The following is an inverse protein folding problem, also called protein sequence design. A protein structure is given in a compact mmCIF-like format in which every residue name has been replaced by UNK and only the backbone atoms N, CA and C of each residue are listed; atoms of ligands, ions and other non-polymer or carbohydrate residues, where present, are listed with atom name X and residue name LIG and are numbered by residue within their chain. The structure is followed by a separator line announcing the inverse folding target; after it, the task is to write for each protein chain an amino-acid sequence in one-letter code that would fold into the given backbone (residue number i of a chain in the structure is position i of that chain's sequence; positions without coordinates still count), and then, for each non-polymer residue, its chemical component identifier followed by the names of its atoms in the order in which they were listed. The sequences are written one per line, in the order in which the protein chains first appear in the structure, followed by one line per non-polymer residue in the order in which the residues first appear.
data_IF_463490400190
#
_entry.id   IF_463490400190
#
_cell.length_a   1.000
_cell.length_b   1.000
_cell.length_c   1.000
_cell.angle_alpha   90.00
_cell.angle_beta   90.00
_cell.angle_gamma   90.00
#
_symmetry.space_group_name_H-M   'P 1'
#
loop_
_entity.id
_entity.type
_entity.pdbx_description
1 polymer ?
#
# COMPACT_ATOMS: atom_id res chain seq x y z
N UNK A 1 -10.58 -0.46 -3.12
CA UNK A 1 -10.11 0.77 -1.75
C UNK A 1 -9.47 1.36 -2.91
N UNK A 2 -9.33 2.92 -2.28
CA UNK A 2 -8.05 3.59 -3.05
C UNK A 2 -7.48 4.29 -1.56
N UNK A 3 -5.51 4.23 -2.31
CA UNK A 3 -4.72 4.42 -1.04
C UNK A 3 -4.05 6.12 -1.41
N UNK A 4 -3.65 7.30 -1.36
CA UNK A 4 -3.41 8.11 -1.75
C UNK A 4 -2.07 8.20 -0.82
N UNK A 5 -0.70 8.65 -1.37
CA UNK A 5 0.81 8.90 -1.04
C UNK A 5 0.67 10.00 -0.77
N UNK A 6 1.31 11.12 -0.07
CA UNK A 6 1.25 12.65 -0.01
C UNK A 6 2.24 12.90 0.91
N UNK A 7 2.86 14.01 0.25
CA UNK A 7 3.98 14.74 0.98
C UNK A 7 3.80 15.68 1.75
N UNK A 8 2.39 16.54 1.29
CA UNK A 8 1.95 17.70 1.76
C UNK A 8 0.90 17.24 2.81
N UNK A 9 0.96 17.30 4.17
CA UNK A 9 -0.07 16.44 5.02
C UNK A 9 -1.72 16.84 4.88
N UNK A 10 -2.10 16.00 5.08
CA UNK A 10 -3.79 16.02 5.07
C UNK A 10 -4.12 16.50 3.66
N UNK A 11 -2.91 17.11 2.49
CA UNK A 11 -3.78 16.92 0.88
C UNK A 11 -4.08 15.85 0.34
N UNK A 12 -5.31 16.01 -0.13
CA UNK A 12 -5.62 14.89 -1.17
C UNK A 12 -6.07 14.83 -2.54
N UNK A 13 -5.09 13.99 -3.74
CA UNK A 13 -4.71 14.33 -4.63
C UNK A 13 -5.79 14.11 -5.62
N UNK A 14 -6.63 12.52 -5.13
CA UNK A 14 -8.18 12.05 -5.11
C UNK A 14 -9.01 13.16 -5.15
N UNK A 15 -9.29 14.04 -4.09
CA UNK A 15 -10.23 14.85 -4.30
C UNK A 15 -9.53 16.18 -4.68
N UNK A 16 -8.99 16.36 -5.42
CA UNK A 16 -8.07 17.71 -6.55
C UNK A 16 -7.41 18.57 -5.49
N UNK A 17 -6.60 17.80 -4.51
CA UNK A 17 -5.92 18.72 -3.61
C UNK A 17 -6.04 19.53 -2.69
N UNK A 18 -7.65 18.79 -2.11
CA UNK A 18 -7.95 19.41 -1.43
C UNK A 18 -7.31 19.30 0.48
N UNK A 19 -7.36 19.93 1.28
CA UNK A 19 -6.65 19.53 2.44
C UNK A 19 -7.91 19.32 3.37
N UNK A 20 -7.45 17.79 3.71
CA UNK A 20 -8.53 16.82 4.77
C UNK A 20 -8.63 17.41 6.28
N UNK A 21 -7.31 18.12 6.69
CA UNK A 21 -7.14 18.86 8.26
C UNK A 21 -6.39 19.77 8.30
N UNK A 22 -6.13 20.34 9.33
CA UNK A 22 -5.13 21.27 9.81
C UNK A 22 -4.32 21.20 11.05
N UNK A 23 -3.83 19.86 11.49
CA UNK A 23 -3.62 19.94 12.60
C UNK A 23 -1.52 19.81 12.06
N UNK A 24 -0.82 19.73 12.97
CA UNK A 24 0.60 19.68 12.92
C UNK A 24 0.83 18.64 12.64
N UNK A 25 1.26 17.85 11.16
CA UNK A 25 1.62 17.00 10.96
C UNK A 25 3.21 16.70 10.29
N UNK A 26 4.21 15.90 10.66
CA UNK A 26 5.47 16.32 9.47
C UNK A 26 5.05 16.63 8.23
N UNK A 27 5.74 17.09 7.23
CA UNK A 27 5.90 16.78 5.51
C UNK A 27 6.79 15.66 5.46
N UNK A 28 6.37 15.84 4.33
CA UNK A 28 7.00 14.50 3.38
C UNK A 28 8.06 14.83 2.93
N UNK A 29 9.35 14.65 3.38
CA UNK A 29 10.44 14.80 2.63
C UNK A 29 11.36 14.25 1.85
N UNK A 30 12.24 14.48 0.90
CA UNK A 30 12.76 13.46 -0.39
C UNK A 30 14.55 14.16 -0.01
N UNK A 31 15.15 13.30 0.98
CA UNK A 31 15.92 13.87 0.94
C UNK A 31 17.37 12.84 0.06
N UNK A 32 17.81 13.73 -1.11
CA UNK A 32 18.71 13.03 -1.81
C UNK A 32 20.25 13.60 -1.62
N UNK A 33 21.11 13.10 -0.39
CA UNK A 33 22.13 13.51 -0.54
C UNK A 33 23.11 12.88 -0.95
N UNK A 34 24.57 13.08 -0.86
CA UNK A 34 25.39 11.88 -2.09
C UNK A 34 25.73 10.62 -0.94
N UNK A 35 25.45 10.61 0.43
CA UNK A 35 25.29 9.72 1.13
C UNK A 35 23.69 9.20 1.94
N UNK A 36 22.84 9.91 1.70
CA UNK A 36 21.36 9.98 2.28
C UNK A 36 19.72 9.50 1.25
N UNK A 37 19.73 8.61 1.13
CA UNK A 37 18.74 8.53 0.39
C UNK A 37 16.99 8.14 0.85
N UNK A 38 16.63 9.48 1.59
CA UNK A 38 15.90 8.94 2.90
C UNK A 38 14.41 9.75 2.13
N UNK A 39 13.24 9.10 2.29
CA UNK A 39 11.92 9.76 2.07
C UNK A 39 10.89 9.26 3.23
N UNK A 40 10.31 10.50 3.38
CA UNK A 40 8.76 10.05 4.53
C UNK A 40 7.62 11.12 3.49
N UNK A 41 6.69 9.99 3.68
CA UNK A 41 5.50 10.41 2.82
C UNK A 41 3.60 9.53 3.98
N UNK A 42 3.01 10.22 4.04
CA UNK A 42 1.87 10.10 4.34
C UNK A 42 1.01 9.42 3.35
N UNK A 43 -0.07 8.13 4.40
CA UNK A 43 -1.05 7.67 3.25
C UNK A 43 -2.64 7.81 3.48
N UNK A 44 -3.41 8.06 2.83
CA UNK A 44 -4.75 8.02 3.38
C UNK A 44 -5.66 6.88 2.42
N UNK A 45 -6.09 6.10 3.79
CA UNK A 45 -6.70 4.90 3.13
C UNK A 45 -8.18 5.50 2.99
N UNK A 46 -9.02 4.55 1.75
CA UNK A 46 -10.12 5.34 1.64
C UNK A 46 -11.29 3.83 1.06
N UNK A 47 -12.09 3.93 1.77
CA UNK A 47 -13.31 2.98 1.36
C UNK A 47 -13.46 3.57 -0.07
N UNK A 48 -13.64 2.53 -1.51
CA UNK A 48 -13.62 3.25 -2.71
C UNK A 48 -14.77 2.13 -3.52
N UNK A 49 -15.91 1.84 -3.06
CA UNK A 49 -16.91 1.09 -4.12
C UNK A 49 -16.95 1.02 -5.30
N UNK A 50 -15.72 1.00 -5.90
CA UNK A 50 -16.21 1.37 -7.69
C UNK A 50 -16.54 0.30 -8.41
N UNK A 51 -16.49 -1.26 -7.92
CA UNK A 51 -17.40 -2.00 -8.31
C UNK A 51 -19.10 -2.19 -8.08
N UNK A 52 -19.50 -1.38 -6.82
CA UNK A 52 -20.77 -1.14 -6.96
C UNK A 52 -21.30 -0.01 -7.74
N UNK A 53 -20.80 1.01 -7.64
CA UNK A 53 -20.69 2.39 -8.59
C UNK A 53 -21.34 1.74 -10.16
N UNK A 54 -20.45 1.08 -10.45
CA UNK A 54 -20.33 0.65 -11.64
C UNK A 54 -21.60 -0.64 -12.31
N UNK A 55 -21.93 -1.32 -11.18
CA UNK A 55 -22.72 -2.25 -11.21
C UNK A 55 -22.91 -3.24 -11.78
N UNK A 56 -21.12 -3.77 -12.09
CA UNK A 56 -20.58 -4.77 -12.62
C UNK A 56 -20.49 -6.19 -11.80
N UNK A 57 -20.84 -5.79 -10.82
CA UNK A 57 -21.21 -7.41 -9.85
C UNK A 57 -22.88 -7.30 -9.95
N UNK A 58 -23.36 -8.42 -10.76
CA UNK A 58 -24.97 -8.67 -10.30
C UNK A 58 -25.35 -9.52 -9.34
N UNK A 59 -24.36 -10.22 -8.79
CA UNK A 59 -24.41 -11.22 -7.31
C UNK A 59 -24.38 -10.58 -6.30
N UNK A 60 -25.44 -10.75 -5.38
CA UNK A 60 -26.20 -10.09 -4.61
C UNK A 60 -24.93 -10.89 -3.24
N UNK A 61 -24.82 -12.21 -4.13
CA UNK A 61 -23.64 -13.24 -2.76
C UNK A 61 -22.18 -12.62 -2.63
N UNK A 62 -21.64 -11.38 -4.14
CA UNK A 62 -20.27 -11.34 -3.38
C UNK A 62 -20.66 -9.69 -3.75
N UNK A 63 -20.98 -9.11 -3.14
CA UNK A 63 -21.70 -7.47 -3.16
C UNK A 63 -21.62 -7.11 -2.18
N UNK A 64 -20.18 -6.64 -1.38
CA UNK A 64 -20.42 -5.76 -0.20
C UNK A 64 -21.07 -4.10 -0.10
N UNK A 65 -22.26 -4.38 0.51
CA UNK A 65 -22.73 -2.54 0.65
C UNK A 65 -22.15 -1.70 1.32
N UNK A 66 -20.58 -1.01 1.08
CA UNK A 66 -19.94 -0.02 1.47
C UNK A 66 -20.01 1.16 1.11
N UNK A 67 -20.16 2.05 1.20
CA UNK A 67 -20.27 3.83 1.03
C UNK A 67 -18.76 4.54 0.85
N UNK A 68 -18.47 5.17 0.08
CA UNK A 68 -17.71 5.86 0.01
C UNK A 68 -16.82 6.64 1.43
N UNK A 69 -15.92 6.50 1.94
CA UNK A 69 -15.55 7.25 3.39
C UNK A 69 -13.85 6.67 3.40
N UNK A 70 -13.64 8.01 4.49
CA UNK A 70 -11.85 8.10 4.83
C UNK A 70 -11.78 6.85 5.37
N UNK A 71 -11.47 5.68 5.95
CA UNK A 71 -11.28 4.47 6.76
C UNK A 71 -9.25 5.08 7.73
N UNK A 72 -8.62 5.66 6.67
CA UNK A 72 -7.47 5.73 7.85
C UNK A 72 -6.59 6.88 7.28
N UNK A 73 -6.21 8.02 8.23
CA UNK A 73 -5.81 9.34 7.83
C UNK A 73 -3.94 8.79 8.63
N UNK A 74 -3.19 8.94 7.97
CA UNK A 74 -1.84 8.38 8.95
C UNK A 74 -0.64 9.72 9.60
N UNK A 75 -0.80 10.93 9.52
CA UNK A 75 -1.10 11.93 10.09
C UNK A 75 -1.71 12.31 10.95
N UNK A 76 -2.79 11.84 11.57
CA UNK A 76 -3.29 11.25 12.91
C UNK A 76 -2.72 10.20 13.80
N UNK A 77 -1.79 8.95 12.92
CA UNK A 77 -1.00 7.97 13.69
C UNK A 77 0.24 8.45 14.29
N UNK A 78 0.66 8.11 15.62
CA UNK A 78 2.13 8.65 15.54
C UNK A 78 2.47 7.14 15.54
N UNK A 79 2.28 6.08 14.97
CA UNK A 79 2.90 4.44 14.79
C UNK A 79 3.50 4.79 13.39
N UNK A 80 3.03 6.38 12.88
CA UNK A 80 3.37 6.13 11.40
C UNK A 80 4.45 7.09 10.89
N UNK A 81 4.96 8.50 12.05
CA UNK A 81 5.94 8.70 11.69
C UNK A 81 7.31 8.39 12.87
N UNK A 82 7.10 7.61 13.65
CA UNK A 82 8.40 7.26 14.45
C UNK A 82 8.63 5.22 14.45
N UNK A 83 9.91 5.24 13.26
CA UNK A 83 10.32 3.89 13.66
C UNK A 83 9.98 2.83 14.93
N UNK A 84 10.61 3.63 15.82
CA UNK A 84 10.67 3.24 17.51
C UNK A 84 9.37 2.77 18.28
N UNK A 85 8.70 3.58 17.51
CA UNK A 85 6.97 3.04 17.99
C UNK A 85 6.35 2.33 17.34
N UNK A 86 6.69 2.18 16.09
CA UNK A 86 5.96 1.06 14.74
C UNK A 86 6.57 -0.48 15.58
N UNK A 87 7.42 -0.46 15.98
CA UNK A 87 8.37 -2.04 16.37
C UNK A 87 7.66 -2.55 17.68
N UNK A 88 6.25 -1.44 17.98
CA UNK A 88 5.18 -2.28 19.14
C UNK A 88 4.24 -2.76 17.98
N UNK A 89 4.04 -2.51 17.36
CA UNK A 89 3.20 -3.08 16.22
C UNK A 89 3.72 -4.56 15.33
N UNK A 90 4.90 -4.34 15.33
CA UNK A 90 5.79 -5.26 14.60
C UNK A 90 7.30 -5.84 14.97
N UNK A 91 7.03 -6.00 16.52
CA UNK A 91 8.18 -6.86 17.33
C UNK A 91 9.09 -7.80 16.29
N UNK A 92 8.62 -8.70 15.64
CA UNK A 92 9.22 -9.50 14.64
C UNK A 92 10.15 -8.71 13.67
N UNK A 93 10.05 -7.42 12.89
CA UNK A 93 11.16 -7.03 12.20
C UNK A 93 12.18 -7.18 13.03
N UNK A 94 12.90 -7.14 14.04
CA UNK A 94 14.12 -7.46 14.67
C UNK A 94 14.44 -8.80 14.00
N UNK A 95 13.84 -9.56 13.70
CA UNK A 95 13.84 -11.43 13.65
C UNK A 95 14.74 -10.92 11.58
N UNK A 96 13.75 -10.02 11.43
CA UNK A 96 14.19 -9.90 9.50
C UNK A 96 14.76 -8.96 9.24
N UNK A 97 15.69 -8.53 10.26
CA UNK A 97 16.83 -6.81 9.97
C UNK A 97 17.87 -7.18 9.60
N UNK A 98 18.07 -9.03 9.49
CA UNK A 98 19.21 -9.29 8.81
C UNK A 98 19.73 -9.63 7.19
N UNK A 99 20.73 -9.66 7.13
CA UNK A 99 21.27 -9.24 5.30
C UNK A 99 20.15 -10.81 4.63
N UNK A 100 20.33 -12.42 5.00
CA UNK A 100 19.52 -13.41 4.88
C UNK A 100 18.21 -12.76 4.46
N UNK A 101 17.86 -12.59 5.31
CA UNK A 101 16.35 -12.30 5.26
C UNK A 101 16.06 -11.37 4.56
N UNK A 102 16.93 -10.06 4.10
CA UNK A 102 16.75 -9.61 3.22
C UNK A 102 16.92 -9.90 1.51
N UNK A 103 17.86 -10.47 1.75
CA UNK A 103 18.07 -11.64 0.37
C UNK A 103 17.55 -12.40 -0.39
N UNK A 104 15.95 -13.07 0.80
CA UNK A 104 15.06 -13.46 0.68
C UNK A 104 14.06 -12.31 -0.30
N UNK A 105 13.91 -11.21 -0.06
CA UNK A 105 13.32 -10.67 -1.07
C UNK A 105 13.60 -10.32 -2.54
N UNK A 106 14.46 -10.65 -3.08
CA UNK A 106 15.31 -10.62 -4.07
C UNK A 106 13.92 -11.85 -5.11
N UNK A 107 13.78 -13.26 -4.27
CA UNK A 107 12.61 -14.66 -4.76
C UNK A 107 11.39 -13.83 -4.79
N UNK A 108 11.44 -12.78 -4.08
CA UNK A 108 9.79 -12.35 -3.94
C UNK A 108 9.81 -11.48 -5.09
N UNK A 109 10.39 -10.51 -5.63
CA UNK A 109 10.98 -9.69 -6.29
C UNK A 109 10.28 -10.21 -7.63
N UNK A 110 11.41 -11.66 -8.14
CA UNK A 110 11.16 -12.60 -8.99
C UNK A 110 9.91 -13.19 -9.32
N UNK A 111 9.28 -13.46 -8.54
CA UNK A 111 7.07 -14.01 -8.09
C UNK A 111 6.66 -13.36 -8.18
N UNK A 112 6.94 -12.13 -7.73
CA UNK A 112 5.84 -11.15 -8.03
C UNK A 112 6.02 -10.39 -9.69
N UNK A 113 7.39 -10.19 -10.63
CA UNK A 113 7.24 -9.62 -11.62
C UNK A 113 6.70 -10.86 -12.45
N UNK A 114 6.75 -12.39 -12.28
CA UNK A 114 6.35 -13.27 -12.81
C UNK A 114 5.08 -13.48 -13.12
N UNK A 115 4.45 -13.18 -11.61
CA UNK A 115 3.00 -13.54 -11.44
C UNK A 115 2.62 -12.89 -10.09
N UNK A 116 2.48 -13.08 -8.78
CA UNK A 116 2.40 -12.89 -7.85
C UNK A 116 3.26 -12.85 -7.05
N UNK A 117 3.46 -12.30 -5.79
CA UNK A 117 4.29 -12.47 -4.50
C UNK A 117 3.62 -13.78 -3.98
N UNK A 118 5.24 -13.86 -3.08
CA UNK A 118 4.91 -15.07 -2.37
C UNK A 118 4.75 -14.92 -1.07
N UNK A 119 3.29 -15.33 -0.50
CA UNK A 119 2.55 -14.70 0.77
C UNK A 119 3.47 -15.18 2.15
N UNK A 120 4.42 -16.43 1.94
CA UNK A 120 5.09 -16.74 3.41
C UNK A 120 6.42 -15.99 3.86
N UNK A 121 7.01 -15.18 2.67
CA UNK A 121 7.69 -14.04 2.77
C UNK A 121 7.31 -12.71 2.90
N UNK A 122 6.35 -12.76 4.21
CA UNK A 122 5.31 -11.38 4.54
C UNK A 122 6.09 -10.18 4.65
N UNK A 123 7.49 -9.91 5.26
CA UNK A 123 8.09 -9.06 5.42
C UNK A 123 9.13 -8.73 4.04
N UNK A 124 8.84 -9.11 3.12
CA UNK A 124 9.44 -8.59 1.70
C UNK A 124 7.60 -7.84 1.24
N UNK A 125 8.59 -6.96 0.67
CA UNK A 125 7.62 -5.92 -0.43
C UNK A 125 7.74 -6.53 -2.15
N UNK A 126 8.54 -7.15 -2.20
CA UNK A 126 8.55 -7.73 -3.49
C UNK A 126 9.94 -6.72 -4.12
N UNK A 127 9.70 -5.89 -5.08
CA UNK A 127 10.74 -5.92 -5.78
C UNK A 127 10.85 -4.48 -5.22
N UNK A 128 10.10 -4.12 -4.20
CA UNK A 128 10.13 -2.44 -3.93
C UNK A 128 10.91 -2.75 -2.33
N UNK A 129 11.31 -3.63 -1.67
CA UNK A 129 12.38 -4.42 -0.52
C UNK A 129 11.51 -4.12 0.87
N UNK A 130 12.08 -4.03 1.64
CA UNK A 130 11.12 -4.52 2.93
C UNK A 130 9.93 -3.75 3.71
N UNK A 131 9.38 -4.60 4.10
CA UNK A 131 7.67 -4.03 4.76
C UNK A 131 8.01 -3.85 6.09
N UNK A 132 9.58 -3.75 6.74
CA UNK A 132 9.66 -3.09 7.95
C UNK A 132 10.86 -1.59 7.77
N UNK A 133 10.70 -0.61 8.72
CA UNK A 133 9.51 -0.46 9.56
C UNK A 133 8.11 -0.22 8.80
N UNK A 134 6.70 -0.92 9.53
CA UNK A 134 5.60 -0.67 9.06
C UNK A 134 5.06 0.92 9.38
N UNK A 135 6.09 1.71 8.93
CA UNK A 135 5.83 3.32 8.68
C UNK A 135 5.94 4.11 7.54
N UNK A 136 5.72 5.13 7.52
CA UNK A 136 6.20 6.23 6.51
C UNK A 136 7.40 6.52 6.07
N UNK A 137 8.24 5.77 6.68
CA UNK A 137 10.27 6.21 6.43
C UNK A 137 10.69 5.33 5.93
N UNK A 138 11.08 5.80 4.88
CA UNK A 138 11.62 4.89 3.27
C UNK A 138 13.37 5.35 3.15
N UNK A 139 14.31 4.49 4.01
CA UNK A 139 15.50 4.76 3.91
C UNK A 139 16.28 4.67 2.62
N UNK A 140 15.86 3.82 1.60
CA UNK A 140 16.29 3.97 0.13
C UNK A 140 15.31 3.78 -0.62
N UNK A 141 15.26 5.46 -0.89
CA UNK A 141 14.26 6.35 -2.13
C UNK A 141 14.81 5.97 -3.29
N UNK A 142 14.82 5.31 -4.32
CA UNK A 142 15.04 5.17 -5.99
C UNK A 142 14.59 5.41 -6.55
N UNK A 143 13.04 6.03 -6.41
CA UNK A 143 11.96 6.62 -7.11
C UNK A 143 10.46 6.50 -5.94
N UNK A 144 9.70 7.69 -7.05
CA UNK A 144 8.63 8.59 -6.56
C UNK A 144 7.49 6.89 -6.38
N UNK A 145 8.12 6.37 -7.56
CA UNK A 145 6.42 5.57 -7.85
C UNK A 145 6.65 4.28 -6.74
N UNK A 146 7.72 3.94 -7.03
CA UNK A 146 8.79 2.35 -6.21
C UNK A 146 7.95 2.92 -4.47
N UNK A 147 9.22 3.67 -4.24
CA UNK A 147 8.50 4.06 -2.62
C UNK A 147 7.24 4.27 -2.44
N UNK A 148 6.20 5.02 -3.19
CA UNK A 148 5.19 4.99 -3.28
C UNK A 148 4.32 3.76 -2.88
N UNK A 149 4.77 2.67 -3.78
CA UNK A 149 3.78 1.81 -3.67
C UNK A 149 4.39 0.95 -2.25
N UNK A 150 6.41 0.97 -1.79
CA UNK A 150 6.47 0.51 -0.84
C UNK A 150 5.25 1.04 0.26
N UNK A 151 5.10 1.92 0.42
CA UNK A 151 3.80 2.61 1.43
C UNK A 151 2.53 1.90 1.48
N UNK A 152 2.17 1.98 0.19
CA UNK A 152 0.84 1.41 -0.03
C UNK A 152 0.73 -0.32 0.62
N UNK A 153 2.11 -0.95 0.41
CA UNK A 153 2.27 -1.80 0.78
C UNK A 153 2.47 -2.31 2.18
N UNK A 154 3.01 -1.37 2.88
CA UNK A 154 3.26 -1.45 4.22
C UNK A 154 1.59 -0.54 5.30
N UNK A 155 1.25 -0.21 4.11
CA UNK A 155 -0.36 0.25 5.10
C UNK A 155 -1.28 -0.62 4.60
N UNK A 156 -1.41 -1.37 3.43
CA UNK A 156 -2.06 -2.86 3.87
C UNK A 156 -1.64 -3.73 4.53
N UNK A 157 -0.58 -4.11 5.17
CA UNK A 157 0.05 -4.61 6.12
C UNK A 157 -0.13 -4.49 7.48
N UNK A 158 -0.09 -3.15 7.71
CA UNK A 158 -0.50 -2.52 8.92
C UNK A 158 -1.99 -2.34 9.18
N UNK A 159 -2.77 -2.03 8.55
CA UNK A 159 -4.13 -2.21 8.26
C UNK A 159 -4.70 -3.93 8.88
N UNK A 160 -3.70 -5.04 8.29
CA UNK A 160 -4.04 -6.55 8.71
C UNK A 160 -3.30 -6.47 9.83
N UNK A 161 -2.43 -5.68 10.36
CA UNK A 161 -1.73 -5.90 11.91
C UNK A 161 -2.61 -5.60 13.15
N UNK A 162 -3.33 -4.09 12.24
CA UNK A 162 -4.70 -3.68 13.43
C UNK A 162 -6.14 -4.04 13.20
N UNK A 163 -6.38 -5.23 12.51
CA UNK A 163 -7.27 -5.99 12.23
C UNK A 163 -8.14 -5.48 11.35
N UNK A 164 -8.07 -4.21 10.95
CA UNK A 164 -8.98 -3.54 10.22
C UNK A 164 -9.21 -4.05 8.80
N UNK A 165 -7.99 -4.74 8.40
CA UNK A 165 -8.62 -5.04 6.87
C UNK A 165 -8.05 -6.75 7.09
N UNK A 166 -9.48 -7.66 6.47
CA UNK A 166 -9.43 -8.71 6.58
C UNK A 166 -9.66 -9.20 5.22
N UNK A 167 -8.76 -10.83 5.32
CA UNK A 167 -8.79 -12.10 4.44
C UNK A 167 -10.11 -11.76 3.52
N UNK A 168 -10.32 -11.86 2.39
CA UNK A 168 -11.38 -12.36 1.64
C UNK A 168 -11.47 -13.09 0.60
N UNK A 169 -10.07 -13.69 0.58
CA UNK A 169 -9.47 -14.72 -1.09
C UNK A 169 -9.16 -16.33 -0.45
N UNK A 170 -8.83 -16.42 0.79
CA UNK A 170 -8.94 -17.76 1.32
C UNK A 170 -10.32 -18.69 0.91
N UNK A 171 -10.38 -19.53 0.88
CA UNK A 171 -11.14 -20.47 0.79
C UNK A 171 -12.53 -20.18 2.22
N UNK A 172 -12.12 -20.33 3.15
CA UNK A 172 -12.08 -19.58 5.01
C UNK A 172 -12.73 -18.63 4.98
N UNK A 173 -12.69 -17.60 4.13
CA UNK A 173 -13.30 -16.44 3.96
C UNK A 173 -14.14 -16.33 2.63
N UNK A 174 -15.24 -16.99 2.47
CA UNK A 174 -15.52 -17.23 1.09
C UNK A 174 -16.91 -16.71 1.44
N UNK A 175 -17.32 -17.18 2.32
CA UNK A 175 -18.58 -16.49 2.77
C UNK A 175 -19.15 -15.37 4.17
N UNK A 176 -17.82 -15.36 4.50
CA UNK A 176 -17.16 -14.22 5.47
C UNK A 176 -15.85 -13.63 5.58
N UNK A 177 -15.49 -12.62 5.98
CA UNK A 177 -14.24 -11.91 5.73
C UNK A 177 -13.22 -12.28 7.00
N UNK A 178 -12.64 -13.10 7.31
CA UNK A 178 -11.72 -13.60 8.20
C UNK A 178 -10.51 -12.76 9.08
N UNK A 179 -10.77 -12.12 10.08
CA UNK A 179 -9.26 -11.45 10.51
C UNK A 179 -8.08 -11.86 10.29
N UNK A 180 -6.91 -11.64 9.93
CA UNK A 180 -5.74 -11.98 9.15
C UNK A 180 -4.22 -10.74 9.05
N UNK A 181 -4.08 -11.58 11.03
CA UNK A 181 -2.41 -10.07 11.10
C UNK A 181 -1.72 -9.98 10.16
N UNK A 182 -1.05 -11.40 9.03
CA UNK A 182 -0.52 -11.10 8.39
C UNK A 182 -0.81 -11.03 6.82
N UNK A 183 -0.37 -10.28 6.53
CA UNK A 183 -1.04 -9.74 5.14
C UNK A 183 -0.71 -11.08 4.12
N UNK A 184 -2.09 -11.50 3.19
CA UNK A 184 -1.79 -12.24 2.17
C UNK A 184 -1.19 -11.17 0.85
N UNK A 185 -0.23 -11.04 0.66
CA UNK A 185 0.25 -9.88 -0.60
C UNK A 185 -0.68 -10.57 -1.48
N UNK A 186 -0.58 -11.63 -2.25
CA UNK A 186 -1.50 -12.40 -3.73
C UNK A 186 -3.02 -11.81 -3.48
N UNK A 187 -3.88 -11.44 -2.42
CA UNK A 187 -4.68 -10.91 -2.46
C UNK A 187 -5.00 -9.28 -3.37
N UNK A 188 -4.02 -8.87 -3.73
CA UNK A 188 -4.14 -7.57 -3.75
C UNK A 188 -3.59 -7.27 -5.06
N UNK A 189 -3.79 -6.31 -5.67
CA UNK A 189 -3.15 -5.24 -6.69
C UNK A 189 -3.20 -4.59 -7.00
N UNK A 190 -2.58 -2.81 -7.26
CA UNK A 190 -2.77 -1.68 -7.25
C UNK A 190 -2.76 -1.41 -8.68
N UNK A 191 -3.26 -0.16 -9.20
CA UNK A 191 -3.18 0.68 -10.47
C UNK A 191 -3.21 2.23 -10.08
N UNK A 192 -2.48 2.76 -10.75
CA UNK A 192 -2.20 3.68 -10.79
C UNK A 192 -3.02 4.84 -11.49
N UNK A 193 -3.52 6.25 -10.35
CA UNK A 193 -4.68 6.52 -10.81
C UNK A 193 -3.74 8.24 -10.80
N UNK A 194 -2.82 8.96 -9.87
CA UNK A 194 -2.65 9.85 -10.39
C UNK A 194 -0.83 9.58 -10.04
N UNK A 195 0.00 10.60 -10.49
CA UNK A 195 -0.02 11.73 -11.14
C UNK A 195 -0.95 11.57 -12.70
N UNK A 196 -0.03 10.15 -13.07
CA UNK A 196 -0.34 9.90 -14.35
C UNK A 196 -1.13 8.57 -14.59
N UNK A 197 -2.51 8.32 -14.95
CA UNK A 197 -3.32 7.24 -14.70
C UNK A 197 -2.64 5.82 -15.62
N UNK A 198 -2.32 4.56 -14.89
CA UNK A 198 -2.20 3.49 -15.45
C UNK A 198 -3.17 2.82 -15.93
N UNK A 199 -3.73 2.89 -17.26
CA UNK A 199 -4.98 2.30 -17.68
C UNK A 199 -4.86 1.09 -18.58
N UNK A 200 -3.81 0.46 -18.70
CA UNK A 200 -3.43 -1.14 -18.97
C UNK A 200 -4.10 -2.17 -18.44
N UNK A 201 -3.37 -2.11 -17.51
CA UNK A 201 -3.33 -3.53 -16.19
C UNK A 201 -2.98 -3.06 -14.64
N UNK A 202 -3.84 -3.75 -14.03
CA UNK A 202 -3.24 -3.57 -12.20
C UNK A 202 -2.50 -4.17 -12.29
N UNK A 203 -1.20 -3.96 -11.48
CA UNK A 203 0.09 -4.84 -10.73
C UNK A 203 -0.35 -5.66 -9.42
N UNK A 204 0.01 -6.24 -9.64
CA UNK A 204 0.58 -7.22 -8.16
C UNK A 204 1.36 -6.52 -7.20
N UNK A 205 1.08 -6.68 -6.10
CA UNK A 205 1.78 -6.28 -5.08
C UNK A 205 3.46 -7.14 -5.08
N UNK A 206 4.22 -5.66 -4.82
CA UNK A 206 5.74 -6.68 -5.04
C UNK A 206 6.40 -6.41 -6.26
N UNK A 207 5.83 -5.93 -7.41
CA UNK A 207 5.68 -6.26 -9.12
C UNK A 207 6.85 -5.21 -9.84
N UNK A 208 8.43 -5.00 -10.29
CA UNK A 208 8.99 -4.16 -10.74
C UNK A 208 8.43 -2.85 -11.22
N UNK A 209 8.57 -2.06 -10.75
CA UNK A 209 8.11 -1.01 -11.10
C UNK A 209 8.22 -0.18 -12.53
N UNK A 210 9.88 -0.30 -13.07
CA UNK A 210 10.48 0.18 -14.05
C UNK A 210 9.89 0.27 -14.97
N UNK A 211 9.73 -0.88 -15.63
CA UNK A 211 8.41 -0.89 -17.28
C UNK A 211 7.50 -0.53 -17.37
N UNK A 212 6.97 0.04 -16.31
CA UNK A 212 5.43 0.59 -16.06
C UNK A 212 5.61 2.24 -15.58
N UNK A 213 6.07 2.37 -14.35
CA UNK A 213 6.23 3.95 -13.90
C UNK A 213 7.04 4.90 -14.49
N UNK A 214 7.67 4.52 -15.47
CA UNK A 214 8.28 5.51 -16.61
C UNK A 214 7.35 6.60 -16.77
N UNK A 215 8.13 7.72 -16.76
CA UNK A 215 6.78 9.01 -17.03
C UNK A 215 6.02 8.90 -16.76
N UNK A 216 5.80 7.95 -15.45
CA UNK A 216 4.32 8.83 -14.28
C UNK A 216 4.65 9.53 -13.22
N UNK A 217 5.97 10.09 -13.15
CA UNK A 217 6.25 10.69 -11.99
C UNK A 217 6.80 12.05 -12.77
N UNK A 218 6.68 13.71 -12.50
CA UNK A 218 7.29 14.89 -12.94
C UNK A 218 7.49 15.70 -11.75
N UNK A 219 8.41 16.55 -11.67
CA UNK A 219 8.57 17.05 -10.44
C UNK A 219 7.61 18.38 -10.66
N UNK A 220 7.60 19.12 -9.22
CA UNK A 220 6.76 19.80 -8.42
C UNK A 220 5.44 19.34 -8.11
N UNK A 221 4.78 18.86 -9.12
CA UNK A 221 3.13 18.53 -9.10
C UNK A 221 2.97 16.69 -9.15
N UNK A 222 3.97 16.11 -9.40
CA UNK A 222 3.71 14.85 -9.61
C UNK A 222 4.79 13.85 -8.92
N UNK A 223 4.66 14.75 -7.64
CA UNK A 223 5.63 14.04 -6.55
C UNK A 223 4.46 13.43 -5.09
N UNK A 224 3.20 13.10 -5.74
CA UNK A 224 2.27 12.55 -4.90
C UNK A 224 1.48 11.42 -5.61
N UNK A 225 0.92 10.18 -5.08
CA UNK A 225 0.65 9.39 -6.27
C UNK A 225 -0.99 8.90 -5.09
N UNK A 226 -1.97 8.53 -6.55
CA UNK A 226 -3.36 7.75 -6.07
C UNK A 226 -3.06 6.09 -6.63
N UNK A 227 -3.53 5.28 -5.65
CA UNK A 227 -3.48 4.13 -6.41
C UNK A 227 -5.12 3.42 -6.04
N UNK A 228 -5.61 2.65 -7.11
CA UNK A 228 -6.82 1.92 -7.03
C UNK A 228 -6.27 0.45 -6.37
N UNK A 229 -6.42 0.23 -5.43
CA UNK A 229 -6.42 -1.44 -4.59
C UNK A 229 -7.51 -2.04 -5.06
N UNK A 230 -6.87 -3.25 -5.90
CA UNK A 230 -7.77 -4.08 -6.43
C UNK A 230 -7.95 -5.57 -4.87
N UNK A 231 -8.69 -6.12 -4.82
CA UNK A 231 -8.78 -6.86 -3.94
C UNK A 231 -9.54 -8.48 -4.18
N UNK A 232 -8.47 -9.41 -4.37
CA UNK A 232 -9.25 -10.37 -4.40
C UNK A 232 -10.42 -11.19 -3.77
N UNK A 233 -11.91 -11.55 -3.89
CA UNK A 233 -13.04 -11.69 -2.86
C UNK A 233 -13.23 -12.98 -3.61
N UNK A 234 -12.98 -13.99 -3.14
CA UNK A 234 -13.85 -14.99 -3.33
C UNK A 234 -15.20 -15.31 -2.13
N UNK A 235 -16.17 -15.68 -3.56
CA UNK A 235 -17.94 -15.67 -2.93
C UNK A 235 -18.22 -16.99 -2.60
N UNK A 236 -18.92 -16.79 -1.83
CA UNK A 236 -19.94 -18.55 -1.87
C UNK A 236 -20.94 -18.81 -2.73
N UNK A 237 -20.75 -18.98 -3.75
CA UNK A 237 -22.22 -19.27 -4.57
C UNK A 237 -22.33 -20.43 -3.95
N UNK A 238 -23.79 -20.58 -3.67
CA UNK A 238 -23.91 -21.56 -3.24
C UNK A 238 -24.11 -23.05 -4.40
#
# INVERSE_FOLDING_TARGET
RVAEVVRTPFCSPLLGGVTLGSLAAPSGTNIKTSNNRDAFYHVHWYIYPLLAWMNLLTDLACVTPESFDILYITELDPLWDDDELAFLINPEAALFANPIAQAACAADCAAATLGFPLDPLFWCAGCQGSMYPIDGNVKHHEGGVDSSLLLVQRMAAKLHRQLIARDTSSRGAMCLPLPLPILRKSQYKTQMLYPVPFTLNAQPFGRVTIPWGAGREYPVRGEDWAYLIWRKKACCAF
#
